data_IF_323089941570
#
_entry.id   IF_323089941570
#
_cell.length_a   1.000
_cell.length_b   1.000
_cell.length_c   1.000
_cell.angle_alpha   90.00
_cell.angle_beta   90.00
_cell.angle_gamma   90.00
#
_symmetry.space_group_name_H-M   'P 1'
#
loop_
_entity.id
_entity.type
_entity.pdbx_description
1 polymer ?
#
# COMPACT_ATOMS: atom_id res chain seq x y z
N UNK A 1 -5.33 -67.60 14.91
CA UNK A 1 -4.18 -66.63 14.04
C UNK A 1 -5.75 -65.44 14.19
N UNK A 2 -5.14 -64.72 15.04
CA UNK A 2 -5.59 -63.58 15.37
C UNK A 2 -5.07 -62.00 15.46
N UNK A 3 -5.63 -61.27 14.76
CA UNK A 3 -4.63 -59.62 14.15
C UNK A 3 -4.83 -58.83 15.46
N UNK A 4 -3.66 -58.90 16.00
CA UNK A 4 -3.38 -57.34 17.28
C UNK A 4 -4.16 -56.16 16.38
N UNK A 5 -4.85 -55.56 17.53
CA UNK A 5 -6.12 -54.03 16.36
C UNK A 5 -5.35 -52.40 16.30
N UNK A 6 -5.41 -52.29 15.16
CA UNK A 6 -5.32 -50.69 15.45
C UNK A 6 -5.97 -49.58 16.09
N UNK A 7 -5.42 -49.78 17.18
CA UNK A 7 -5.91 -48.14 17.88
C UNK A 7 -5.21 -47.55 16.79
N UNK A 8 -6.04 -46.91 16.14
CA UNK A 8 -6.17 -44.91 15.48
C UNK A 8 -6.16 -44.45 16.35
N UNK A 9 -5.14 -43.75 16.77
CA UNK A 9 -5.72 -42.75 17.91
C UNK A 9 -6.39 -41.30 17.39
N UNK A 10 -7.38 -41.28 17.75
CA UNK A 10 -8.34 -39.93 17.15
C UNK A 10 -7.36 -39.58 18.03
N UNK A 11 -6.91 -38.42 17.68
CA UNK A 11 -6.58 -37.29 18.03
C UNK A 11 -7.35 -36.76 18.61
N UNK A 12 -7.00 -36.24 19.96
CA UNK A 12 -8.61 -35.60 21.15
C UNK A 12 -8.69 -34.41 20.17
N UNK A 13 -9.87 -33.77 19.81
CA UNK A 13 -10.42 -32.50 19.02
C UNK A 13 -10.10 -31.75 20.13
N UNK A 14 -9.00 -31.17 20.21
CA UNK A 14 -8.07 -29.68 20.92
C UNK A 14 -9.70 -29.13 20.80
N UNK A 15 -9.91 -28.68 22.32
CA UNK A 15 -11.36 -27.65 22.87
C UNK A 15 -10.68 -26.40 21.88
N UNK A 16 -11.82 -26.18 20.64
CA UNK A 16 -11.35 -24.69 20.48
C UNK A 16 -11.89 -23.34 21.39
N UNK A 17 -10.31 -22.86 21.73
CA UNK A 17 -11.03 -21.78 22.98
C UNK A 17 -11.39 -20.73 21.77
N UNK A 18 -12.82 -20.55 21.91
CA UNK A 18 -13.41 -19.20 21.71
C UNK A 18 -12.93 -17.71 22.34
N UNK A 19 -11.94 -16.79 21.72
CA UNK A 19 -11.38 -15.65 22.65
C UNK A 19 -12.01 -15.08 22.05
N UNK A 20 -12.20 -13.74 22.83
CA UNK A 20 -13.53 -12.53 23.04
C UNK A 20 -12.46 -11.48 22.30
N UNK A 21 -12.88 -10.08 21.53
CA UNK A 21 -11.88 -8.89 21.25
C UNK A 21 -11.97 -8.21 22.87
N UNK A 22 -10.79 -7.26 22.67
CA UNK A 22 -10.66 -6.55 23.68
C UNK A 22 -11.74 -5.51 23.79
N UNK A 23 -11.52 -5.40 25.39
CA UNK A 23 -13.15 -4.35 25.59
C UNK A 23 -12.65 -2.84 24.65
N UNK A 24 -11.96 -2.64 24.19
CA UNK A 24 -12.02 -1.35 23.61
C UNK A 24 -12.66 -1.26 21.98
N UNK A 25 -12.71 -2.16 21.30
CA UNK A 25 -13.28 -2.30 20.39
C UNK A 25 -14.71 -1.59 20.09
N UNK A 26 -15.89 -1.23 21.25
CA UNK A 26 -16.99 -0.87 21.29
C UNK A 26 -16.46 0.59 20.56
N UNK A 27 -15.78 1.60 21.52
CA UNK A 27 -15.69 3.08 21.02
C UNK A 27 -15.49 3.31 19.39
N UNK A 28 -14.62 2.53 19.04
CA UNK A 28 -14.59 2.81 17.16
C UNK A 28 -15.76 2.66 16.75
N UNK A 29 -16.86 1.04 16.76
CA UNK A 29 -17.90 0.97 16.19
C UNK A 29 -19.05 2.01 16.40
N UNK A 30 -19.02 2.77 17.70
CA UNK A 30 -19.92 4.22 18.21
C UNK A 30 -19.69 5.09 17.07
N UNK A 31 -18.76 5.57 16.89
CA UNK A 31 -19.01 6.31 15.45
C UNK A 31 -19.67 6.20 14.15
N UNK A 32 -20.24 5.12 13.63
CA UNK A 32 -20.52 4.79 12.97
C UNK A 32 -21.64 5.38 12.09
N UNK A 33 -22.75 5.18 13.32
CA UNK A 33 -24.13 5.80 13.27
C UNK A 33 -23.73 7.56 13.57
N UNK A 34 -23.04 7.85 13.73
CA UNK A 34 -22.60 9.04 13.71
C UNK A 34 -21.99 9.49 12.25
N UNK A 35 -20.98 8.57 11.43
CA UNK A 35 -20.47 9.50 10.43
C UNK A 35 -22.46 9.22 9.21
N UNK A 36 -22.99 7.96 9.41
CA UNK A 36 -24.35 7.68 8.13
C UNK A 36 -25.17 9.53 8.30
N UNK A 37 -25.22 9.84 9.76
CA UNK A 37 -25.96 11.49 10.25
C UNK A 37 -24.80 12.61 9.52
N UNK A 38 -23.95 12.53 9.79
CA UNK A 38 -23.19 13.63 9.02
C UNK A 38 -23.00 13.16 7.37
N UNK A 39 -23.00 11.77 7.03
CA UNK A 39 -23.19 11.81 5.69
C UNK A 39 -24.45 11.88 4.80
N UNK A 40 -25.85 11.79 6.10
CA UNK A 40 -27.49 12.54 5.56
C UNK A 40 -26.96 13.77 5.15
N UNK A 41 -26.79 14.61 6.42
CA UNK A 41 -26.34 15.67 6.06
C UNK A 41 -25.85 16.24 5.12
N UNK A 42 -25.01 15.36 4.51
CA UNK A 42 -24.18 16.14 3.54
C UNK A 42 -24.52 15.89 1.96
N UNK A 43 -25.29 15.13 1.96
CA UNK A 43 -26.27 14.66 0.52
C UNK A 43 -27.20 15.41 0.69
N UNK A 44 -27.93 16.30 1.40
CA UNK A 44 -28.50 17.56 0.80
C UNK A 44 -28.28 19.06 1.66
N UNK A 45 -26.97 19.30 1.27
CA UNK A 45 -26.49 20.91 1.83
C UNK A 45 -27.72 21.75 2.05
N UNK A 46 -28.72 21.89 0.81
CA UNK A 46 -29.90 22.54 1.18
C UNK A 46 -30.87 22.86 2.25
N UNK A 47 -31.44 21.14 2.18
CA UNK A 47 -32.32 21.27 3.32
C UNK A 47 -31.79 21.06 4.58
N UNK A 48 -30.73 20.59 4.58
CA UNK A 48 -29.70 20.97 6.12
C UNK A 48 -29.67 21.36 6.39
N UNK A 49 -29.29 22.80 5.68
CA UNK A 49 -29.15 24.50 5.96
C UNK A 49 -29.92 25.35 6.56
N UNK A 50 -31.72 24.88 6.08
CA UNK A 50 -33.01 25.51 6.37
C UNK A 50 -33.07 24.93 7.49
N UNK A 51 -32.84 23.38 7.92
CA UNK A 51 -33.31 23.09 8.74
C UNK A 51 -32.18 23.19 10.74
N UNK A 52 -31.11 23.22 9.82
CA UNK A 52 -29.96 24.10 11.18
C UNK A 52 -30.66 25.43 11.70
N UNK A 53 -30.83 26.11 10.46
CA UNK A 53 -31.12 27.40 11.06
C UNK A 53 -32.66 27.59 11.66
N UNK A 54 -33.27 26.43 12.11
CA UNK A 54 -34.51 26.15 12.95
C UNK A 54 -34.85 25.09 14.00
N UNK A 55 -33.66 25.00 13.82
CA UNK A 55 -32.64 23.46 15.22
C UNK A 55 -32.70 25.05 16.83
N UNK A 56 -33.26 24.92 17.31
CA UNK A 56 -33.22 25.72 18.80
C UNK A 56 -31.95 24.93 19.38
N UNK A 57 -31.51 25.62 19.87
CA UNK A 57 -30.27 24.92 21.05
C UNK A 57 -30.64 23.24 22.11
N UNK A 58 -31.77 23.66 22.42
CA UNK A 58 -32.62 22.66 22.94
C UNK A 58 -32.84 20.78 22.28
N UNK A 59 -32.77 20.96 20.66
CA UNK A 59 -33.13 20.29 19.94
C UNK A 59 -31.61 19.58 19.31
N UNK A 60 -30.74 20.24 19.50
CA UNK A 60 -29.43 20.27 19.34
C UNK A 60 -29.33 19.23 20.21
N UNK A 61 -29.38 19.34 21.46
CA UNK A 61 -28.92 18.65 22.91
C UNK A 61 -29.87 17.10 22.98
N UNK A 62 -31.37 17.35 22.37
CA UNK A 62 -31.75 16.38 22.62
C UNK A 62 -31.00 14.86 21.37
N UNK A 63 -30.98 15.88 20.31
CA UNK A 63 -30.16 14.88 19.32
C UNK A 63 -28.97 14.02 19.78
N UNK A 64 -28.09 15.52 20.27
CA UNK A 64 -26.90 14.80 21.14
C UNK A 64 -26.89 13.55 22.25
N UNK A 65 -27.85 13.76 23.09
CA UNK A 65 -28.35 13.08 23.88
C UNK A 65 -29.10 11.36 23.70
N UNK A 66 -29.86 11.61 22.65
CA UNK A 66 -30.44 10.32 21.73
C UNK A 66 -29.01 9.75 21.16
N UNK A 67 -28.26 10.32 19.78
CA UNK A 67 -27.61 9.91 19.05
C UNK A 67 -26.33 9.40 20.05
N UNK A 68 -25.88 9.90 21.14
CA UNK A 68 -24.60 8.98 21.80
C UNK A 68 -24.81 7.78 22.41
N UNK A 69 -26.37 7.97 22.97
CA UNK A 69 -26.48 6.59 24.13
C UNK A 69 -26.43 5.53 23.23
N UNK A 70 -27.88 5.61 21.89
CA UNK A 70 -27.66 4.75 20.60
C UNK A 70 -26.12 4.80 19.88
N UNK A 71 -25.44 5.24 20.04
CA UNK A 71 -23.99 5.04 19.36
C UNK A 71 -23.21 4.29 20.09
N UNK A 72 -23.23 4.26 21.11
CA UNK A 72 -22.42 3.68 22.75
C UNK A 72 -23.03 1.82 22.89
N UNK A 73 -24.63 2.16 22.28
CA UNK A 73 -25.02 0.72 23.24
C UNK A 73 -24.84 -0.08 21.75
N UNK A 74 -25.12 0.34 20.81
CA UNK A 74 -24.66 -0.16 19.13
C UNK A 74 -22.97 -0.71 19.26
N UNK A 75 -21.95 0.62 18.98
CA UNK A 75 -20.77 0.03 19.87
C UNK A 75 -20.49 -1.34 20.64
N UNK A 76 -21.35 -0.96 21.50
CA UNK A 76 -21.28 -2.09 22.87
C UNK A 76 -21.97 -3.88 22.37
N UNK A 77 -22.69 -3.33 21.31
CA UNK A 77 -23.68 -4.48 21.26
C UNK A 77 -23.20 -5.52 20.28
N UNK A 78 -22.03 -4.85 18.93
CA UNK A 78 -21.06 -5.06 18.31
C UNK A 78 -19.94 -5.33 18.96
N UNK A 79 -19.42 -5.28 20.15
CA UNK A 79 -18.23 -5.96 20.60
C UNK A 79 -18.76 -7.36 21.05
N UNK A 80 -19.74 -7.07 21.90
CA UNK A 80 -20.08 -8.06 22.82
C UNK A 80 -20.76 -9.21 21.94
N UNK A 81 -20.88 -9.22 20.67
CA UNK A 81 -21.12 -10.46 19.31
C UNK A 81 -20.20 -11.03 18.60
N UNK A 82 -18.73 -9.80 18.83
CA UNK A 82 -17.86 -10.30 17.40
C UNK A 82 -16.62 -11.62 18.49
N UNK A 83 -16.80 -12.67 18.42
CA UNK A 83 -15.86 -13.66 18.43
C UNK A 83 -15.08 -14.20 17.31
N UNK A 84 -13.88 -14.74 17.88
CA UNK A 84 -12.70 -15.79 16.56
C UNK A 84 -12.64 -16.43 17.86
N UNK A 85 -11.71 -17.58 16.57
CA UNK A 85 -11.62 -18.84 17.39
C UNK A 85 -10.46 -19.35 15.97
N UNK A 86 -9.39 -19.80 16.35
CA UNK A 86 -7.98 -20.14 16.12
C UNK A 86 -7.95 -21.68 16.06
N UNK A 87 -8.37 -22.28 15.04
CA UNK A 87 -8.04 -24.00 15.07
C UNK A 87 -6.36 -24.11 14.51
N UNK A 88 -6.45 -25.29 14.39
CA UNK A 88 -5.23 -26.14 13.88
C UNK A 88 -4.73 -25.71 12.24
N UNK A 89 -5.91 -25.81 11.83
CA UNK A 89 -6.19 -25.86 10.16
C UNK A 89 -6.76 -24.22 9.49
N UNK A 90 -8.07 -23.73 10.71
CA UNK A 90 -8.72 -22.86 10.18
C UNK A 90 -9.18 -21.73 11.29
N UNK A 91 -8.60 -20.73 10.81
CA UNK A 91 -9.07 -19.09 11.72
C UNK A 91 -10.46 -19.18 11.30
N UNK A 92 -11.60 -19.14 12.71
CA UNK A 92 -12.81 -18.72 12.25
C UNK A 92 -13.30 -17.04 13.26
N UNK A 93 -13.59 -16.36 12.17
CA UNK A 93 -14.36 -14.95 12.72
C UNK A 93 -15.86 -15.12 12.51
N UNK A 94 -16.34 -14.97 13.45
CA UNK A 94 -17.64 -14.79 13.82
C UNK A 94 -17.91 -13.40 13.92
N UNK A 95 -18.75 -12.26 13.38
CA UNK A 95 -19.17 -10.94 12.88
C UNK A 95 -20.43 -11.19 12.80
N UNK A 96 -21.57 -10.42 13.89
CA UNK A 96 -22.68 -9.83 13.49
C UNK A 96 -23.44 -9.54 14.95
N UNK A 97 -24.10 -8.36 14.58
CA UNK A 97 -25.74 -8.02 15.70
C UNK A 97 -26.81 -8.75 15.53
N UNK A 98 -27.27 -8.41 14.07
CA UNK A 98 -28.63 -9.04 13.50
C UNK A 98 -28.12 -9.84 12.02
N UNK A 99 -26.91 -9.45 11.43
CA UNK A 99 -26.78 -10.53 10.36
C UNK A 99 -25.32 -11.44 10.57
N UNK A 100 -25.69 -12.31 11.33
CA UNK A 100 -24.58 -13.39 11.24
C UNK A 100 -23.69 -13.19 10.23
N UNK A 101 -22.50 -13.22 10.13
CA UNK A 101 -21.45 -13.77 9.08
C UNK A 101 -19.93 -14.21 9.81
N UNK A 102 -19.81 -15.50 8.83
CA UNK A 102 -18.84 -16.37 9.72
C UNK A 102 -17.58 -17.06 8.38
N UNK A 103 -16.76 -16.22 8.63
CA UNK A 103 -15.48 -16.03 7.41
C UNK A 103 -14.75 -16.94 8.05
N UNK A 104 -14.34 -18.42 7.00
CA UNK A 104 -13.55 -19.39 7.46
C UNK A 104 -12.39 -19.14 6.65
N UNK A 105 -11.36 -18.85 7.53
CA UNK A 105 -9.94 -18.61 6.73
C UNK A 105 -8.99 -19.61 7.21
N UNK A 106 -9.03 -20.78 5.79
CA UNK A 106 -7.96 -21.83 5.89
C UNK A 106 -6.42 -20.70 6.14
N UNK A 107 -5.60 -21.51 7.35
CA UNK A 107 -4.41 -20.78 7.50
C UNK A 107 -3.61 -21.20 6.10
N UNK A 108 -3.54 -22.03 6.17
CA UNK A 108 -2.71 -22.82 4.41
C UNK A 108 -2.58 -21.27 3.12
N UNK A 109 -3.60 -20.76 3.11
CA UNK A 109 -4.11 -19.54 2.46
C UNK A 109 -3.78 -18.20 3.33
N UNK A 110 -3.69 -17.94 4.50
CA UNK A 110 -2.80 -16.75 4.75
C UNK A 110 -1.45 -16.65 4.48
N UNK A 111 -1.36 -15.42 4.11
CA UNK A 111 -0.32 -14.72 3.12
C UNK A 111 0.61 -14.10 3.93
N UNK A 112 -0.01 -12.98 4.32
CA UNK A 112 0.98 -11.69 5.44
C UNK A 112 -0.08 -11.56 6.67
N UNK A 113 0.22 -11.00 7.78
CA UNK A 113 -0.03 -10.19 8.79
C UNK A 113 0.39 -9.53 9.36
N UNK A 114 -0.75 -8.33 8.68
CA UNK A 114 0.13 -6.79 9.19
C UNK A 114 -0.44 -6.52 10.70
N UNK A 115 -0.18 -5.68 11.35
CA UNK A 115 -0.43 -4.99 12.50
C UNK A 115 -0.21 -3.55 12.32
N UNK A 116 -1.46 -3.23 12.70
CA UNK A 116 -1.95 -1.43 12.47
C UNK A 116 -1.96 -1.38 14.38
N UNK A 117 -1.44 0.12 14.88
CA UNK A 117 -1.42 0.26 16.22
C UNK A 117 -1.78 1.85 16.40
N UNK A 118 -3.39 2.16 15.71
CA UNK A 118 -3.59 3.97 16.29
C UNK A 118 -3.25 4.74 17.16
N UNK A 119 -2.79 5.67 17.24
CA UNK A 119 -2.97 6.60 18.58
C UNK A 119 -3.47 5.75 19.75
N UNK A 120 -4.93 5.94 19.43
CA UNK A 120 -5.78 6.59 20.57
C UNK A 120 -6.20 4.25 20.79
N UNK A 121 -5.65 3.47 19.93
CA UNK A 121 -5.58 2.29 20.40
C UNK A 121 -3.84 2.17 20.97
N UNK A 122 -2.98 2.67 20.87
CA UNK A 122 -1.93 2.74 21.35
C UNK A 122 -1.60 3.13 22.84
N UNK A 123 -2.36 3.97 23.10
CA UNK A 123 -2.88 4.91 24.13
C UNK A 123 -3.98 3.88 25.03
N UNK A 124 -4.25 2.71 24.76
CA UNK A 124 -5.47 2.21 25.05
C UNK A 124 -4.77 0.65 25.08
N UNK A 125 -3.30 0.54 24.96
CA UNK A 125 -3.05 -0.66 24.88
C UNK A 125 -2.96 -1.99 23.44
N UNK A 126 -3.57 -1.50 22.93
CA UNK A 126 -4.29 -2.77 21.34
C UNK A 126 -4.34 -2.27 20.59
N UNK A 127 -4.10 -3.37 19.76
CA UNK A 127 -3.27 -3.57 17.80
C UNK A 127 -4.80 -4.09 17.04
N UNK A 128 -4.84 -3.27 16.02
CA UNK A 128 -5.28 -4.17 14.97
C UNK A 128 -4.53 -5.26 14.00
N UNK A 129 -5.65 -6.19 13.70
CA UNK A 129 -4.70 -7.17 12.83
C UNK A 129 -5.27 -7.17 11.15
N UNK A 130 -4.50 -7.28 10.70
CA UNK A 130 -5.28 -6.90 9.49
C UNK A 130 -4.26 -8.74 8.79
N UNK A 131 -5.34 -9.47 7.83
CA UNK A 131 -4.87 -10.35 7.30
C UNK A 131 -5.37 -10.61 5.92
N UNK A 132 -3.92 -11.18 5.18
CA UNK A 132 -4.39 -11.54 3.70
C UNK A 132 -4.43 -12.56 3.23
N UNK A 133 -5.27 -13.11 2.42
CA UNK A 133 -5.65 -14.29 2.12
C UNK A 133 -5.51 -14.22 0.95
N UNK A 134 -5.17 -15.87 0.39
CA UNK A 134 -5.11 -15.64 -1.59
C UNK A 134 -6.81 -16.03 -1.60
N UNK A 135 -7.31 -15.33 -2.69
CA UNK A 135 -8.34 -15.46 -3.98
C UNK A 135 -9.96 -15.02 -2.39
N UNK A 136 -9.53 -14.28 -1.76
CA UNK A 136 -10.64 -13.20 -1.19
C UNK A 136 -10.62 -11.96 -1.77
N UNK A 137 -11.37 -11.43 -2.20
CA UNK A 137 -11.67 -10.26 -3.12
C UNK A 137 -11.67 -8.79 -1.79
N UNK A 138 -11.91 -9.21 -0.30
CA UNK A 138 -11.99 -8.33 0.31
C UNK A 138 -10.92 -9.53 2.01
N UNK A 139 -9.95 -8.33 1.90
CA UNK A 139 -8.93 -8.60 3.46
C UNK A 139 -10.06 -8.66 4.74
N UNK A 140 -9.70 -9.59 5.28
CA UNK A 140 -10.75 -9.97 6.73
C UNK A 140 -9.70 -9.34 7.57
N UNK A 141 -10.13 -8.48 8.40
CA UNK A 141 -9.63 -7.68 9.61
C UNK A 141 -9.84 -8.18 11.16
N UNK A 142 -9.19 -8.64 11.60
CA UNK A 142 -9.18 -8.98 12.75
C UNK A 142 -9.35 -7.22 13.85
N UNK A 143 -10.50 -6.78 14.52
CA UNK A 143 -10.29 -5.82 15.11
C UNK A 143 -10.07 -5.88 16.61
N UNK A 144 -8.68 -5.34 16.77
CA UNK A 144 -8.24 -5.20 17.89
C UNK A 144 -8.29 -5.87 19.39
N UNK A 145 -7.33 -6.61 19.13
CA UNK A 145 -6.48 -7.39 20.72
C UNK A 145 -5.22 -6.88 21.41
N UNK A 146 -5.18 -7.24 22.54
CA UNK A 146 -4.00 -6.41 23.21
C UNK A 146 -2.96 -6.43 22.28
N UNK A 147 -2.07 -5.48 22.74
CA UNK A 147 -1.07 -5.10 21.92
C UNK A 147 0.15 -6.29 22.15
N UNK A 148 0.26 -7.00 23.34
CA UNK A 148 0.75 -7.94 23.23
C UNK A 148 0.40 -9.64 23.12
N UNK A 149 -1.03 -9.35 23.32
CA UNK A 149 -2.18 -10.42 22.57
C UNK A 149 -1.65 -10.70 21.01
N UNK A 150 -1.88 -9.29 20.02
CA UNK A 150 -1.67 -9.37 19.07
C UNK A 150 -0.44 -9.83 18.47
N UNK A 151 0.40 -9.78 18.99
CA UNK A 151 2.27 -9.96 18.78
C UNK A 151 2.18 -11.36 18.88
N UNK A 152 1.41 -11.96 19.58
CA UNK A 152 1.56 -12.94 20.23
C UNK A 152 0.65 -13.91 18.64
N UNK A 153 -0.51 -13.72 18.96
CA UNK A 153 -1.53 -14.09 17.33
C UNK A 153 -0.54 -13.52 16.39
N UNK A 154 -0.26 -12.91 16.11
CA UNK A 154 0.50 -12.65 14.73
C UNK A 154 1.82 -13.79 14.67
N UNK A 155 2.60 -14.06 15.68
CA UNK A 155 4.06 -14.96 15.42
C UNK A 155 2.95 -16.40 15.32
N UNK A 156 1.92 -16.78 16.53
CA UNK A 156 1.32 -17.95 16.46
C UNK A 156 0.89 -17.87 14.66
N UNK A 157 -0.09 -17.80 14.06
CA UNK A 157 -0.69 -17.33 12.52
C UNK A 157 0.50 -17.25 11.39
N UNK A 158 1.39 -16.99 11.48
CA UNK A 158 2.57 -17.24 10.78
C UNK A 158 3.85 -18.27 11.03
N UNK A 159 4.05 -18.86 12.07
CA UNK A 159 3.95 -20.42 12.31
C UNK A 159 3.22 -21.18 11.87
N UNK A 160 2.24 -21.15 12.29
CA UNK A 160 1.06 -22.08 11.98
C UNK A 160 0.80 -22.42 10.31
N UNK A 161 0.82 -20.96 9.79
CA UNK A 161 1.01 -20.92 8.08
C UNK A 161 2.05 -21.48 7.61
N UNK A 162 3.36 -21.36 8.24
CA UNK A 162 4.56 -21.95 7.93
C UNK A 162 4.53 -23.69 8.27
N UNK A 163 3.34 -24.02 8.76
CA UNK A 163 3.60 -25.45 9.27
C UNK A 163 4.34 -26.21 10.59
N UNK A 164 4.84 -24.86 11.27
CA UNK A 164 5.80 -25.16 12.74
C UNK A 164 4.77 -25.36 14.10
N UNK A 165 5.29 -25.92 15.02
CA UNK A 165 4.19 -26.39 16.32
C UNK A 165 4.05 -24.79 16.88
N UNK A 166 3.26 -24.75 17.53
CA UNK A 166 3.07 -23.15 18.29
C UNK A 166 4.19 -23.12 19.57
N UNK A 167 4.63 -24.00 19.91
CA UNK A 167 5.14 -23.92 21.25
C UNK A 167 6.45 -23.32 20.65
N UNK A 168 7.23 -23.74 19.66
CA UNK A 168 8.40 -23.60 19.30
C UNK A 168 8.50 -21.65 18.31
N UNK A 169 7.11 -21.03 18.85
CA UNK A 169 6.61 -19.75 17.87
C UNK A 169 6.67 -18.97 19.29
N UNK A 170 6.68 -19.34 20.22
CA UNK A 170 7.47 -18.14 21.71
C UNK A 170 8.39 -18.35 22.08
N UNK A 171 9.24 -19.57 21.86
CA UNK A 171 10.58 -18.95 22.39
C UNK A 171 11.05 -18.14 20.83
N UNK A 172 11.25 -18.45 20.23
CA UNK A 172 11.64 -17.93 19.33
C UNK A 172 11.17 -16.27 19.31
N UNK A 173 11.70 -15.62 20.19
CA UNK A 173 11.06 -14.19 19.64
C UNK A 173 11.40 -13.63 18.98
N UNK A 174 10.52 -12.14 18.58
CA UNK A 174 10.49 -11.45 17.08
C UNK A 174 12.31 -11.33 16.92
N UNK A 175 12.41 -11.98 16.28
CA UNK A 175 13.81 -12.14 15.01
C UNK A 175 14.36 -10.68 14.93
N UNK A 176 15.75 -10.56 15.41
CA UNK A 176 16.12 -9.11 15.32
C UNK A 176 16.26 -8.92 13.97
N UNK A 177 15.75 -8.26 13.63
CA UNK A 177 15.47 -7.48 12.45
C UNK A 177 16.78 -6.48 12.08
N UNK A 178 17.68 -7.18 10.95
CA UNK A 178 18.89 -5.95 10.71
C UNK A 178 18.30 -5.09 10.39
N UNK A 179 18.44 -3.85 10.68
CA UNK A 179 17.97 -2.52 9.90
C UNK A 179 18.79 -2.19 8.94
N UNK A 180 18.33 -1.90 7.50
CA UNK A 180 18.98 -1.84 6.55
C UNK A 180 18.82 -0.36 5.95
N UNK A 181 17.62 0.15 6.80
CA UNK A 181 17.49 1.50 6.22
C UNK A 181 16.92 2.14 6.97
N UNK A 182 17.14 3.36 7.60
CA UNK A 182 15.59 4.55 8.51
C UNK A 182 16.03 5.78 7.71
N UNK A 183 14.56 6.24 7.69
CA UNK A 183 14.76 7.47 6.54
C UNK A 183 14.70 8.47 7.90
N UNK A 184 15.07 9.45 8.16
CA UNK A 184 15.19 10.43 9.30
C UNK A 184 14.28 11.43 9.12
N UNK A 185 13.40 12.07 9.96
CA UNK A 185 12.29 12.86 10.12
C UNK A 185 12.23 13.57 9.23
N UNK A 186 13.60 14.42 9.68
CA UNK A 186 14.36 15.26 8.93
C UNK A 186 14.80 15.48 7.33
N UNK A 187 14.86 14.14 7.06
CA UNK A 187 15.09 13.91 5.52
C UNK A 187 14.04 14.20 4.86
N UNK A 188 13.31 13.00 5.77
CA UNK A 188 11.19 13.57 5.18
C UNK A 188 10.71 14.14 5.03
N UNK A 189 10.87 15.42 6.09
CA UNK A 189 10.24 17.01 6.41
C UNK A 189 10.80 17.31 4.83
N UNK A 190 12.05 17.77 4.73
CA UNK A 190 12.50 18.61 3.59
C UNK A 190 12.07 18.05 2.31
N UNK A 191 12.29 16.46 1.93
CA UNK A 191 11.37 15.61 0.77
C UNK A 191 10.34 16.16 0.66
N UNK A 192 9.51 15.84 1.43
CA UNK A 192 8.28 16.45 1.52
C UNK A 192 7.79 18.10 0.71
N UNK A 193 8.59 18.89 1.87
CA UNK A 193 8.42 20.20 1.15
C UNK A 193 9.41 20.55 -0.21
N UNK A 194 10.16 19.48 -0.46
CA UNK A 194 10.99 19.64 -1.91
C UNK A 194 9.42 18.83 -2.67
N UNK A 195 8.65 18.28 -2.60
CA UNK A 195 7.55 17.82 -3.80
C UNK A 195 7.13 18.93 -5.09
N UNK A 196 7.07 18.74 -5.58
CA UNK A 196 6.64 19.76 -6.81
C UNK A 196 5.16 20.23 -6.78
N UNK A 197 4.39 18.80 -5.91
CA UNK A 197 2.71 19.46 -5.63
C UNK A 197 2.82 20.20 -4.80
N UNK A 198 3.61 20.55 -3.42
CA UNK A 198 3.74 21.54 -2.39
C UNK A 198 3.69 23.22 -3.19
N UNK A 199 4.59 22.87 -4.11
CA UNK A 199 5.25 24.15 -5.03
C UNK A 199 4.14 24.55 -5.97
N UNK A 200 3.49 23.57 -6.34
CA UNK A 200 2.46 23.54 -7.23
C UNK A 200 0.84 24.24 -6.63
N UNK A 201 0.44 23.79 -5.77
CA UNK A 201 -0.20 24.68 -4.46
C UNK A 201 0.00 25.75 -3.94
N UNK A 202 1.20 26.50 -3.83
CA UNK A 202 1.60 27.64 -3.45
C UNK A 202 1.34 28.68 -4.96
N UNK A 203 2.16 28.14 -5.71
CA UNK A 203 2.07 28.63 -7.34
C UNK A 203 0.20 29.20 -7.60
N UNK A 204 -0.14 27.94 -6.97
CA UNK A 204 -1.93 28.32 -7.52
C UNK A 204 -2.40 29.21 -6.31
N UNK A 205 -1.97 29.26 -5.27
CA UNK A 205 -2.55 30.09 -4.59
C UNK A 205 -1.81 31.23 -4.01
N UNK A 206 -0.95 31.44 -4.93
CA UNK A 206 -0.56 33.05 -5.39
C UNK A 206 -1.18 33.98 -6.38
N UNK A 207 -1.24 32.86 -7.68
CA UNK A 207 -2.21 33.41 -8.94
C UNK A 207 -3.52 33.66 -8.67
N UNK A 208 -4.26 32.43 -8.25
CA UNK A 208 -5.33 32.43 -8.76
C UNK A 208 -6.40 33.57 -8.15
N UNK A 209 -6.19 33.45 -6.24
CA UNK A 209 -6.72 34.44 -5.85
C UNK A 209 -6.44 36.40 -6.40
N UNK A 210 -5.71 36.61 -7.14
CA UNK A 210 -5.70 37.91 -7.90
C UNK A 210 -6.51 38.08 -8.60
N UNK A 211 -6.13 36.99 -9.57
CA UNK A 211 -7.37 36.42 -10.90
C UNK A 211 -8.69 36.59 -10.55
N UNK A 212 -8.99 35.92 -9.48
CA UNK A 212 -10.48 36.13 -9.04
C UNK A 212 -10.70 37.30 -8.48
N UNK A 213 -10.10 37.85 -7.89
CA UNK A 213 -10.44 39.45 -7.60
C UNK A 213 -10.60 40.25 -8.74
N UNK A 214 -9.83 40.19 -9.74
CA UNK A 214 -9.68 41.14 -10.89
C UNK A 214 -10.86 40.66 -11.70
N UNK A 215 -11.42 39.75 -11.82
CA UNK A 215 -12.65 39.14 -12.54
C UNK A 215 -14.01 39.66 -11.62
N UNK A 216 -14.16 38.90 -10.47
CA UNK A 216 -14.89 39.25 -9.60
C UNK A 216 -15.38 40.54 -8.59
N UNK A 217 -14.34 41.05 -8.76
CA UNK A 217 -14.36 42.01 -7.03
C UNK A 217 -14.98 41.35 -5.75
N UNK A 218 -15.12 39.99 -5.42
CA UNK A 218 -15.48 39.55 -4.29
C UNK A 218 -14.31 39.15 -3.87
N UNK A 219 -14.44 39.70 -2.31
CA UNK A 219 -13.45 39.07 -0.90
C UNK A 219 -14.04 37.71 -0.65
N UNK A 220 -14.88 37.72 -0.66
CA UNK A 220 -15.66 36.11 -0.45
C UNK A 220 -15.32 34.89 -1.19
N UNK A 221 -15.19 35.45 -2.62
CA UNK A 221 -14.66 34.17 -3.70
C UNK A 221 -13.34 34.18 -3.57
N UNK A 222 -12.94 35.40 -3.38
CA UNK A 222 -11.03 35.39 -3.33
C UNK A 222 -10.59 34.16 -1.91
N UNK A 223 -11.62 34.36 -0.89
CA UNK A 223 -11.02 33.89 0.21
C UNK A 223 -11.74 32.09 0.47
N UNK A 224 -12.85 31.87 -0.25
CA UNK A 224 -13.77 30.85 -0.48
C UNK A 224 -12.40 29.78 -1.20
N UNK A 225 -11.41 30.61 -2.28
CA UNK A 225 -11.25 29.63 -3.17
C UNK A 225 -9.56 29.79 -3.05
N UNK A 226 -9.00 30.77 -1.99
CA UNK A 226 -7.29 30.76 -1.50
C UNK A 226 -6.96 30.27 -0.41
N UNK A 227 -7.93 30.15 0.59
CA UNK A 227 -7.86 29.40 1.69
C UNK A 227 -7.58 28.35 1.35
N UNK A 228 -8.82 26.86 0.81
CA UNK A 228 -8.57 25.75 0.47
C UNK A 228 -6.78 25.17 -0.22
N UNK A 229 -6.51 26.43 -1.18
CA UNK A 229 -5.48 26.03 -1.98
C UNK A 229 -4.43 26.25 -1.43
N UNK A 230 -4.26 27.10 0.22
CA UNK A 230 -2.97 26.94 0.79
C UNK A 230 -3.49 25.98 1.70
N UNK A 231 -4.42 25.60 2.22
CA UNK A 231 -4.49 24.44 3.05
C UNK A 231 -4.08 23.48 2.27
N UNK A 232 -4.67 22.99 1.19
CA UNK A 232 -3.74 21.92 -0.05
C UNK A 232 -2.75 21.44 0.23
N UNK A 233 -2.06 22.94 0.46
CA UNK A 233 -0.67 22.38 0.10
C UNK A 233 0.63 21.81 1.49
N UNK A 234 -0.30 22.28 2.69
CA UNK A 234 0.14 21.52 3.82
C UNK A 234 -0.47 20.91 4.28
N UNK A 235 -1.84 20.54 3.99
CA UNK A 235 -2.45 19.45 4.70
C UNK A 235 -2.05 17.91 3.53
N UNK A 236 -1.15 17.59 2.00
CA UNK A 236 -0.96 16.74 2.10
C UNK A 236 0.28 16.49 2.17
N UNK A 237 1.04 17.55 2.17
CA UNK A 237 2.62 17.15 3.21
C UNK A 237 2.36 16.70 4.46
N UNK A 238 1.63 17.33 5.33
CA UNK A 238 1.39 17.07 6.27
C UNK A 238 0.94 15.41 7.02
N UNK A 239 0.01 15.03 6.00
CA UNK A 239 -0.49 13.66 6.38
C UNK A 239 0.87 12.28 5.68
N UNK A 240 1.38 13.03 4.55
CA UNK A 240 2.58 12.14 4.20
C UNK A 240 3.52 12.05 5.09
N UNK A 241 3.77 13.35 5.72
CA UNK A 241 4.91 13.29 7.07
C UNK A 241 4.28 11.93 8.09
N UNK A 242 2.85 12.28 8.46
CA UNK A 242 2.28 11.44 9.58
C UNK A 242 2.46 9.86 9.39
N UNK A 243 1.94 9.67 7.81
CA UNK A 243 1.90 8.35 7.97
C UNK A 243 3.54 7.74 7.39
N UNK A 244 4.39 8.76 6.39
CA UNK A 244 5.73 8.43 6.27
C UNK A 244 6.94 8.26 7.43
N UNK A 245 6.39 8.81 8.54
CA UNK A 245 6.78 9.00 9.52
C UNK A 245 7.80 7.47 10.67
N UNK A 246 9.06 8.22 10.59
CA UNK A 246 9.96 6.90 11.34
C UNK A 246 10.36 5.81 10.66
N UNK A 247 10.12 5.65 9.24
CA UNK A 247 10.06 4.74 8.11
C UNK A 247 11.61 3.88 8.31
N UNK A 248 11.47 2.70 8.95
CA UNK A 248 12.52 1.55 8.88
C UNK A 248 11.87 0.56 8.25
N UNK A 249 13.29 0.08 7.42
CA UNK A 249 13.27 -1.13 6.33
C UNK A 249 14.41 -1.96 7.09
N UNK A 250 13.67 -3.35 7.34
CA UNK A 250 14.70 -4.26 8.37
C UNK A 250 14.56 -5.53 7.30
N UNK A 251 15.80 -6.31 7.59
CA UNK A 251 15.45 -7.49 7.17
C UNK A 251 15.33 -8.64 8.20
N UNK A 252 14.22 -9.47 7.33
CA UNK A 252 13.40 -10.69 7.86
C UNK A 252 13.60 -12.18 7.47
N UNK A 253 13.39 -13.16 8.41
CA UNK A 253 13.13 -14.17 7.50
C UNK A 253 12.27 -14.26 6.54
N UNK A 254 11.34 -14.07 6.93
CA UNK A 254 10.11 -14.20 6.41
C UNK A 254 9.90 -12.53 4.96
N UNK A 255 11.15 -12.11 4.49
CA UNK A 255 11.08 -11.19 3.75
C UNK A 255 11.50 -9.77 4.18
N UNK A 256 11.39 -8.31 3.69
CA UNK A 256 11.81 -7.08 3.91
C UNK A 256 10.30 -6.56 5.19
N UNK A 257 10.83 -6.18 6.65
CA UNK A 257 10.03 -5.82 7.09
C UNK A 257 9.87 -3.98 7.19
N UNK A 258 8.57 -3.55 7.05
CA UNK A 258 8.50 -1.86 7.12
C UNK A 258 7.87 -1.32 8.36
N UNK A 259 8.16 -0.41 9.06
CA UNK A 259 7.55 0.10 10.26
C UNK A 259 7.62 1.38 10.01
N UNK A 260 6.21 2.14 10.06
CA UNK A 260 6.10 3.51 9.91
C UNK A 260 5.00 4.03 11.13
N UNK A 261 5.11 5.23 10.72
CA UNK A 261 3.62 6.26 11.16
C UNK A 261 3.87 6.70 12.65
N UNK A 262 3.79 8.40 12.40
CA UNK A 262 3.99 9.28 14.22
C UNK A 262 2.27 8.23 14.61
N UNK A 263 0.88 8.97 13.96
CA UNK A 263 -0.14 8.44 14.61
C UNK A 263 -0.42 7.23 14.38
N UNK A 264 -0.69 6.04 13.56
CA UNK A 264 -1.18 4.77 13.41
C UNK A 264 0.51 4.47 13.12
N UNK A 265 1.04 3.36 13.75
CA UNK A 265 2.19 2.88 13.62
C UNK A 265 1.82 1.45 12.79
N UNK A 266 2.26 1.26 11.55
CA UNK A 266 1.48 0.18 10.65
C UNK A 266 3.20 -0.55 10.77
N UNK A 267 3.42 -1.94 10.86
CA UNK A 267 4.04 -3.13 10.70
C UNK A 267 4.18 -4.18 9.80
N UNK A 268 4.20 -3.90 8.45
CA UNK A 268 4.20 -4.89 7.15
C UNK A 268 5.35 -5.56 6.81
N UNK A 269 5.21 -6.40 6.47
CA UNK A 269 6.14 -7.95 5.96
C UNK A 269 5.50 -7.67 4.35
N UNK A 270 6.73 -7.16 3.80
CA UNK A 270 7.10 -7.33 2.28
C UNK A 270 7.60 -8.97 1.73
N UNK A 271 7.07 -10.05 1.04
CA UNK A 271 7.74 -10.94 1.19
C UNK A 271 8.27 -10.87 -0.59
N UNK A 272 9.57 -10.67 -0.68
CA UNK A 272 10.22 -10.54 -2.26
C UNK A 272 9.66 -10.95 -3.33
N UNK A 273 9.62 -12.53 -3.32
CA UNK A 273 8.79 -12.95 -4.28
C UNK A 273 7.80 -12.85 -4.70
N UNK A 274 6.93 -11.61 -3.82
CA UNK A 274 5.52 -11.06 -4.40
C UNK A 274 5.82 -9.94 -5.04
N UNK A 275 7.04 -9.17 -4.81
CA UNK A 275 6.99 -8.17 -5.77
C UNK A 275 7.14 -7.99 -6.96
N UNK A 276 6.32 -7.93 -8.06
CA UNK A 276 5.74 -7.51 -9.34
C UNK A 276 6.87 -6.58 -10.00
N UNK A 277 6.71 -5.41 -9.48
CA UNK A 277 7.68 -4.10 -10.39
C UNK A 277 8.74 -3.32 -8.65
N UNK A 278 9.36 -3.02 -9.33
CA UNK A 278 10.03 -2.14 -8.17
C UNK A 278 9.82 -1.02 -9.57
N UNK A 279 9.31 0.82 -8.81
CA UNK A 279 9.26 2.19 -9.18
C UNK A 279 10.58 2.98 -8.66
N UNK A 280 11.71 3.45 -9.11
CA UNK A 280 12.42 4.49 -8.47
C UNK A 280 11.85 6.11 -9.37
N UNK A 281 11.58 6.58 -8.41
CA UNK A 281 11.03 7.74 -8.44
C UNK A 281 11.54 9.35 -8.17
N UNK A 282 12.25 9.91 -8.82
CA UNK A 282 13.26 10.57 -8.74
C UNK A 282 12.48 12.25 -8.99
N UNK A 283 11.70 13.41 -8.11
CA UNK A 283 11.01 14.19 -8.20
C UNK A 283 12.57 15.39 -8.94
N UNK A 284 11.79 16.72 -9.28
CA UNK A 284 12.58 17.79 -10.29
C UNK A 284 13.82 18.43 -9.09
N UNK A 285 13.26 18.37 -8.46
CA UNK A 285 13.78 19.34 -7.18
C UNK A 285 14.81 18.20 -6.02
N UNK A 286 14.83 17.16 -5.74
CA UNK A 286 15.36 16.07 -5.34
C UNK A 286 16.93 15.60 -5.98
N UNK A 287 17.03 15.69 -7.44
CA UNK A 287 17.91 15.23 -8.20
C UNK A 287 18.84 16.67 -7.82
N UNK A 288 18.77 17.17 -7.15
CA UNK A 288 20.22 17.55 -6.87
C UNK A 288 20.69 17.51 -5.37
N UNK A 289 19.51 16.82 -4.77
CA UNK A 289 20.35 16.04 -3.62
C UNK A 289 20.74 14.53 -4.14
N UNK A 290 20.51 14.06 -4.98
CA UNK A 290 20.22 12.81 -4.96
C UNK A 290 19.20 11.54 -4.42
N UNK A 291 18.00 12.49 -4.27
CA UNK A 291 17.16 11.14 -3.32
C UNK A 291 16.14 11.08 -4.26
N UNK A 292 16.13 9.66 -4.21
CA UNK A 292 14.74 9.09 -4.65
C UNK A 292 13.88 8.57 -3.58
N UNK A 293 12.82 8.22 -4.75
CA UNK A 293 11.06 7.42 -3.84
C UNK A 293 10.99 6.00 -4.74
N UNK A 294 11.54 4.61 -3.57
CA UNK A 294 11.37 3.37 -4.41
C UNK A 294 9.81 2.76 -3.79
N UNK A 295 8.98 2.51 -5.08
CA UNK A 295 7.62 1.99 -4.69
C UNK A 295 7.61 0.97 -5.42
N UNK A 296 7.02 0.17 -4.47
CA UNK A 296 6.92 -1.43 -5.41
C UNK A 296 5.40 -1.70 -6.01
N UNK A 297 5.17 -2.63 -6.51
CA UNK A 297 3.78 -3.20 -6.53
C UNK A 297 4.00 -4.94 -6.22
N UNK A 298 3.37 -4.92 -5.30
CA UNK A 298 3.33 -6.17 -4.48
C UNK A 298 2.17 -6.88 -4.80
N UNK A 299 1.93 -8.18 -5.42
CA UNK A 299 0.79 -8.64 -5.47
C UNK A 299 0.46 -9.18 -4.04
N UNK A 300 -1.48 -8.49 -4.09
CA UNK A 300 -1.70 -9.10 -2.62
C UNK A 300 -1.91 -7.72 -1.69
N UNK A 301 -0.64 -7.01 -1.57
CA UNK A 301 -0.35 -5.88 -0.91
C UNK A 301 -1.31 -4.39 -1.02
N UNK A 302 -1.91 -3.60 -0.61
CA UNK A 302 -2.26 -2.14 -0.40
C UNK A 302 -1.02 -1.23 -0.22
N UNK A 303 -0.05 -2.05 0.32
CA UNK A 303 1.30 -0.62 -0.23
C UNK A 303 2.15 -0.73 -1.15
N UNK A 304 2.64 0.72 -1.39
CA UNK A 304 3.48 0.32 -2.52
C UNK A 304 4.04 1.61 -2.46
N UNK A 305 4.76 1.56 -1.65
CA UNK A 305 5.94 2.11 -0.85
C UNK A 305 7.03 1.23 0.33
N UNK A 306 8.24 1.31 -0.65
CA UNK A 306 9.37 0.47 -0.35
C UNK A 306 10.41 1.72 0.72
N UNK A 307 10.27 2.68 0.65
CA UNK A 307 11.18 3.69 0.81
C UNK A 307 10.83 5.49 0.43
N UNK A 308 10.12 6.12 1.67
CA UNK A 308 9.57 7.06 1.10
C UNK A 308 10.53 8.28 0.66
N UNK A 309 11.97 8.39 1.16
CA UNK A 309 13.19 8.86 0.66
C UNK A 309 14.29 8.43 0.79
N UNK A 310 15.04 8.37 -0.04
CA UNK A 310 16.60 7.78 0.45
C UNK A 310 18.19 8.64 -0.38
N UNK A 311 18.74 8.98 -0.41
CA UNK A 311 20.12 8.42 -1.36
C UNK A 311 19.89 7.41 -2.48
N UNK A 312 20.15 7.58 -3.87
CA UNK A 312 20.03 6.69 -4.99
C UNK A 312 20.85 5.27 -4.19
N UNK A 313 22.05 5.37 -3.84
CA UNK A 313 22.68 4.40 -3.52
C UNK A 313 22.20 3.22 -2.63
N UNK A 314 21.77 4.00 -1.32
CA UNK A 314 20.99 3.60 -0.32
C UNK A 314 19.76 2.59 -0.92
N UNK A 315 18.99 3.26 -1.90
CA UNK A 315 17.39 2.56 -2.22
C UNK A 315 18.18 1.71 -3.14
N UNK A 316 19.21 1.68 -4.14
CA UNK A 316 19.74 0.66 -5.22
C UNK A 316 20.47 -0.39 -3.91
N UNK A 317 20.89 -0.18 -2.66
CA UNK A 317 21.38 -1.41 -1.76
C UNK A 317 19.83 -2.27 -1.41
N UNK A 318 19.23 -1.62 -1.16
CA UNK A 318 17.35 -2.20 -0.68
C UNK A 318 17.21 -2.77 -1.51
N UNK A 319 16.82 -2.56 -3.09
CA UNK A 319 16.25 -2.92 -4.13
C UNK A 319 17.07 -4.15 -4.42
N UNK A 320 18.41 -4.61 -4.67
CA UNK A 320 19.47 -5.53 -4.80
C UNK A 320 19.15 -6.63 -3.85
N UNK A 321 18.39 -6.55 -2.46
CA UNK A 321 17.64 -7.11 -1.45
C UNK A 321 16.49 -7.47 -2.18
N UNK A 322 14.88 -7.20 -2.85
CA UNK A 322 14.46 -7.49 -2.99
C UNK A 322 14.82 -8.27 -4.57
N UNK A 323 15.39 -7.58 -5.07
CA UNK A 323 15.36 -8.42 -6.89
C UNK A 323 16.77 -8.47 -6.96
N UNK A 324 17.12 -9.72 -6.12
CA UNK A 324 18.84 -10.47 -6.71
C UNK A 324 19.22 -11.03 -8.20
N UNK A 325 20.00 -10.24 -7.80
CA UNK A 325 20.86 -10.20 -9.41
C UNK A 325 19.97 -8.99 -10.67
N UNK A 326 19.09 -8.02 -9.95
CA UNK A 326 18.93 -6.81 -10.64
C UNK A 326 19.95 -5.62 -10.39
N UNK A 327 21.00 -5.77 -11.03
CA UNK A 327 21.07 -4.12 -11.93
C UNK A 327 20.36 -2.98 -11.95
N UNK A 328 20.56 -1.91 -11.13
CA UNK A 328 19.99 -0.59 -11.62
C UNK A 328 20.54 -0.08 -12.65
N UNK A 329 20.76 -0.12 -14.21
CA UNK A 329 21.33 0.58 -15.11
C UNK A 329 21.27 1.69 -14.91
N UNK A 330 22.49 2.27 -14.89
CA UNK A 330 23.02 4.29 -15.11
C UNK A 330 21.90 5.01 -15.65
N UNK A 331 21.47 5.81 -15.45
CA UNK A 331 20.17 6.92 -16.50
C UNK A 331 20.85 7.11 -17.59
N UNK A 332 22.48 6.84 -18.35
CA UNK A 332 22.99 7.16 -19.27
C UNK A 332 22.68 6.18 -20.55
N UNK A 333 22.91 4.72 -19.51
CA UNK A 333 22.62 3.42 -20.66
C UNK A 333 21.22 3.63 -20.90
N UNK A 334 20.51 3.93 -20.70
CA UNK A 334 19.03 3.88 -21.58
C UNK A 334 18.77 4.36 -22.74
N UNK A 335 18.54 3.60 -23.54
CA UNK A 335 18.16 3.92 -25.41
C UNK A 335 16.91 4.93 -24.62
N UNK A 336 17.39 6.29 -25.83
CA UNK A 336 16.43 6.89 -25.72
C UNK A 336 15.33 6.64 -27.13
N UNK A 337 14.29 7.41 -27.27
CA UNK A 337 13.30 7.60 -28.33
C UNK A 337 13.92 8.09 -29.53
N UNK A 338 13.77 7.56 -30.85
CA UNK A 338 14.28 7.90 -32.04
C UNK A 338 13.72 9.97 -31.83
N UNK A 339 14.59 11.01 -32.54
CA UNK A 339 14.36 12.63 -32.69
C UNK A 339 12.82 12.60 -33.02
N UNK A 340 12.49 11.55 -33.98
CA UNK A 340 11.13 11.33 -34.83
C UNK A 340 9.79 11.50 -33.09
N UNK A 341 9.99 10.80 -32.60
CA UNK A 341 9.47 10.94 -31.60
C UNK A 341 8.77 12.77 -31.36
N UNK A 342 9.51 13.17 -31.08
CA UNK A 342 9.17 14.67 -31.18
C UNK A 342 8.29 14.94 -31.81
N UNK A 343 7.59 14.86 -32.72
CA UNK A 343 6.71 14.88 -33.71
C UNK A 343 5.00 14.42 -33.10
N UNK A 344 5.26 13.23 -32.00
CA UNK A 344 4.37 13.05 -31.41
C UNK A 344 3.93 13.70 -30.41
N UNK A 345 5.52 13.80 -29.50
CA UNK A 345 5.37 14.43 -28.21
C UNK A 345 6.34 15.71 -28.14
N UNK A 346 6.51 16.81 -28.17
CA UNK A 346 7.64 17.62 -28.74
C UNK A 346 8.60 17.70 -28.00
N UNK A 347 7.93 17.73 -26.54
CA UNK A 347 8.86 18.21 -25.05
C UNK A 347 9.27 16.83 -24.35
N UNK A 348 8.13 15.96 -23.97
CA UNK A 348 8.01 15.25 -23.13
C UNK A 348 8.64 13.86 -23.12
N UNK A 349 9.25 13.36 -24.69
CA UNK A 349 9.58 12.43 -25.14
C UNK A 349 11.05 12.02 -25.14
N UNK A 350 11.61 13.09 -24.31
CA UNK A 350 12.75 13.08 -23.79
C UNK A 350 13.09 12.64 -22.89
N UNK A 351 12.19 12.26 -21.91
CA UNK A 351 11.49 11.94 -20.46
C UNK A 351 11.43 10.10 -20.93
N UNK A 352 11.62 9.96 -21.86
CA UNK A 352 11.36 8.31 -21.70
C UNK A 352 12.56 7.58 -22.39
N UNK A 353 12.80 6.51 -21.68
CA UNK A 353 14.27 5.56 -21.84
C UNK A 353 13.91 4.20 -21.60
N UNK A 354 14.67 3.28 -21.80
CA UNK A 354 14.91 1.19 -21.88
C UNK A 354 16.07 1.02 -22.01
N UNK A 355 16.09 0.20 -21.20
CA UNK A 355 17.50 -0.54 -20.91
C UNK A 355 17.03 -2.45 -20.55
N UNK A 356 17.42 -2.99 -21.34
CA UNK A 356 17.42 -4.47 -20.92
C UNK A 356 18.37 -4.86 -20.74
N UNK A 357 18.21 -5.79 -19.12
CA UNK A 357 19.71 -6.02 -18.75
C UNK A 357 19.28 -8.07 -19.04
N UNK A 358 19.99 -8.59 -18.22
CA UNK A 358 19.84 -10.21 -18.16
C UNK A 358 19.00 -10.27 -17.04
N UNK A 359 18.64 -9.73 -15.89
CA UNK A 359 17.27 -10.45 -15.32
C UNK A 359 16.25 -9.52 -15.42
N UNK A 360 16.42 -7.77 -15.21
CA UNK A 360 15.06 -6.76 -15.20
C UNK A 360 15.27 -5.97 -16.65
N UNK A 361 14.31 -6.12 -17.30
CA UNK A 361 13.27 -4.81 -18.02
C UNK A 361 13.01 -3.45 -16.96
N UNK A 362 13.76 -2.59 -17.97
CA UNK A 362 13.04 -1.07 -17.09
C UNK A 362 13.56 -0.25 -18.16
N UNK A 363 11.91 0.58 -17.71
CA UNK A 363 11.34 1.51 -18.33
C UNK A 363 11.23 2.85 -17.98
N UNK A 364 11.83 4.30 -18.10
CA UNK A 364 11.45 5.62 -17.78
C UNK A 364 10.88 6.02 -18.76
N UNK A 365 10.27 6.96 -17.57
CA UNK A 365 9.52 7.94 -17.75
C UNK A 365 9.50 9.45 -17.34
N UNK A 366 8.73 10.42 -18.09
CA UNK A 366 8.44 11.64 -17.23
C UNK A 366 9.93 12.66 -17.41
N UNK A 367 9.89 13.65 -17.30
CA UNK A 367 10.59 14.73 -17.60
C UNK A 367 11.14 15.20 -16.43
N UNK A 368 9.88 15.87 -15.40
CA UNK A 368 10.25 17.13 -14.14
C UNK A 368 10.06 16.10 -13.27
N UNK A 369 9.22 14.67 -13.14
CA UNK A 369 9.32 13.41 -12.24
C UNK A 369 9.58 12.51 -13.16
N UNK A 370 11.21 12.25 -12.75
CA UNK A 370 11.58 11.16 -13.56
C UNK A 370 11.03 9.74 -12.54
N UNK A 371 10.45 9.27 -13.40
CA UNK A 371 10.35 7.52 -12.67
C UNK A 371 10.82 6.17 -13.56
N UNK A 372 11.99 5.32 -13.25
CA UNK A 372 12.44 4.06 -13.33
C UNK A 372 11.36 3.18 -12.73
N UNK A 373 10.71 2.18 -14.26
CA UNK A 373 10.41 0.89 -13.48
C UNK A 373 11.33 -0.40 -13.78
N UNK A 374 11.77 -0.95 -13.23
CA UNK A 374 12.13 -2.40 -13.12
C UNK A 374 11.42 -3.38 -13.03
N UNK A 375 11.18 -4.80 -14.06
CA UNK A 375 10.32 -6.00 -13.91
C UNK A 375 11.22 -6.98 -14.39
N UNK A 376 11.53 -7.83 -13.35
CA UNK A 376 12.00 -8.80 -13.67
C UNK A 376 11.49 -9.69 -14.81
N UNK A 377 12.45 -10.54 -15.54
CA UNK A 377 11.87 -11.03 -16.58
C UNK A 377 11.07 -12.34 -16.50
N UNK A 378 11.70 -12.75 -15.13
CA UNK A 378 10.52 -13.98 -14.79
C UNK A 378 9.07 -13.45 -14.07
N UNK A 379 8.68 -12.45 -13.92
CA UNK A 379 7.27 -12.10 -13.42
C UNK A 379 6.89 -10.95 -14.98
N UNK A 380 7.03 -11.78 -16.13
CA UNK A 380 6.08 -11.02 -17.02
C UNK A 380 5.23 -11.93 -17.49
N UNK A 381 4.08 -11.68 -17.22
CA UNK A 381 2.93 -12.28 -18.19
C UNK A 381 2.50 -12.23 -19.21
N UNK A 382 2.63 -11.27 -19.87
CA UNK A 382 2.14 -10.47 -21.21
C UNK A 382 3.28 -9.54 -21.97
N UNK A 383 3.38 -9.60 -23.08
CA UNK A 383 4.05 -8.43 -23.79
C UNK A 383 3.24 -8.11 -25.05
N UNK A 384 2.72 -6.78 -25.08
CA UNK A 384 2.14 -6.55 -26.13
C UNK A 384 2.68 -5.31 -27.01
N UNK A 385 2.70 -4.96 -28.36
CA UNK A 385 2.71 -3.72 -28.81
C UNK A 385 1.89 -3.15 -29.88
N UNK A 386 1.53 -2.00 -29.25
CA UNK A 386 -0.02 -1.04 -29.43
C UNK A 386 0.77 -0.03 -30.45
N UNK A 387 0.11 0.47 -31.81
CA UNK A 387 0.44 1.59 -32.38
C UNK A 387 -0.74 2.11 -32.98
N UNK A 388 -0.66 3.32 -32.40
CA UNK A 388 -2.19 4.35 -32.81
C UNK A 388 -1.99 4.73 -34.59
N UNK A 389 -2.75 5.62 -34.94
CA UNK A 389 -2.87 6.12 -36.10
C UNK A 389 -1.53 6.87 -36.47
N UNK A 390 -1.44 8.16 -35.29
CA UNK A 390 -0.01 8.59 -35.62
C UNK A 390 1.08 8.04 -35.35
N UNK A 391 0.95 7.40 -34.28
CA UNK A 391 2.38 6.32 -34.10
C UNK A 391 2.77 5.76 -35.66
N UNK A 392 1.76 5.01 -36.15
CA UNK A 392 2.03 4.11 -37.55
C UNK A 392 2.55 5.07 -38.40
N UNK A 393 1.89 6.83 -37.97
CA UNK A 393 2.65 7.65 -39.49
C UNK A 393 3.61 8.09 -39.13
N UNK A 394 4.16 7.90 -37.99
CA UNK A 394 6.06 8.50 -37.58
C UNK A 394 6.44 6.72 -37.24
N UNK A 395 6.26 5.77 -38.03
CA UNK A 395 6.91 4.63 -37.73
C UNK A 395 7.56 4.37 -35.96
N UNK A 396 6.34 4.82 -35.16
CA UNK A 396 6.66 4.37 -33.80
C UNK A 396 5.57 3.63 -33.38
N UNK A 397 6.35 2.79 -32.15
CA UNK A 397 5.04 1.94 -31.51
C UNK A 397 5.67 1.69 -30.06
N UNK A 398 4.46 1.76 -29.03
CA UNK A 398 4.80 1.20 -27.97
C UNK A 398 4.77 -0.40 -27.37
N UNK A 399 5.53 -1.01 -26.54
CA UNK A 399 5.68 -2.08 -25.95
C UNK A 399 5.38 -1.85 -24.84
N UNK A 400 3.98 -2.79 -24.31
CA UNK A 400 3.81 -2.44 -22.99
C UNK A 400 4.25 -4.29 -22.39
N UNK A 401 4.54 -3.98 -20.95
CA UNK A 401 5.26 -5.61 -20.33
C UNK A 401 4.09 -5.35 -19.41
N UNK A 402 3.44 -6.43 -19.37
CA UNK A 402 2.77 -6.45 -18.51
C UNK A 402 2.71 -7.62 -17.59
N UNK A 403 2.18 -6.84 -15.91
CA UNK A 403 2.96 -7.99 -14.67
C UNK A 403 1.69 -8.17 -14.12
N UNK A 404 1.70 -9.48 -13.08
CA UNK A 404 0.78 -9.70 -12.22
C UNK A 404 0.28 -8.75 -11.36
N UNK A 405 -1.00 -8.81 -11.14
CA UNK A 405 -1.68 -7.35 -10.06
C UNK A 405 -2.21 -6.28 -11.06
N UNK A 406 -2.47 -6.67 -12.29
CA UNK A 406 -2.78 -5.69 -13.28
C UNK A 406 -1.90 -4.50 -13.82
N UNK A 407 -0.71 -4.39 -13.62
CA UNK A 407 0.40 -3.59 -13.56
C UNK A 407 1.04 -3.64 -14.81
N UNK A 408 1.63 -2.74 -15.41
CA UNK A 408 1.75 -2.31 -16.93
C UNK A 408 3.03 -1.60 -16.69
N UNK A 409 4.04 -1.78 -17.62
CA UNK A 409 5.11 -1.15 -17.81
C UNK A 409 5.41 -0.57 -19.29
N UNK A 410 5.56 0.43 -19.37
CA UNK A 410 5.25 0.76 -20.80
C UNK A 410 6.87 1.28 -21.85
N UNK A 411 7.50 1.08 -22.50
CA UNK A 411 8.26 1.59 -23.19
C UNK A 411 7.48 2.49 -24.47
N UNK A 412 7.66 3.14 -24.16
CA UNK A 412 6.94 4.49 -25.23
C UNK A 412 7.70 5.15 -26.44
N UNK A 413 6.94 5.37 -27.43
CA UNK A 413 7.78 5.79 -28.52
C UNK A 413 8.83 5.00 -28.99
N UNK A 414 8.80 4.22 -29.11
CA UNK A 414 9.89 3.11 -30.15
C UNK A 414 9.77 3.40 -31.16
N UNK A 415 11.15 3.19 -31.76
CA UNK A 415 10.78 2.45 -33.41
C UNK A 415 10.14 1.45 -33.71
N UNK A 416 9.28 1.43 -35.00
CA UNK A 416 8.33 0.20 -34.79
C UNK A 416 9.37 -0.98 -34.92
N UNK A 417 10.38 -1.05 -35.96
CA UNK A 417 11.01 -2.44 -36.03
C UNK A 417 11.97 -2.61 -34.68
N UNK A 418 12.43 -1.50 -34.19
CA UNK A 418 12.91 -1.88 -32.54
C UNK A 418 11.82 -2.06 -31.97
N UNK A 419 10.91 -1.85 -31.91
CA UNK A 419 9.60 -2.09 -31.01
C UNK A 419 9.36 -4.30 -31.01
N UNK A 420 9.32 -4.39 -32.31
CA UNK A 420 8.84 -5.58 -32.51
C UNK A 420 9.95 -6.48 -32.24
N UNK A 421 11.00 -6.17 -32.56
CA UNK A 421 12.44 -6.96 -32.46
C UNK A 421 12.35 -7.11 -30.67
N UNK A 422 11.97 -6.02 -29.72
CA UNK A 422 12.36 -5.82 -28.36
C UNK A 422 10.68 -6.93 -27.61
N UNK A 423 9.79 -6.96 -28.56
CA UNK A 423 8.72 -7.44 -28.18
C UNK A 423 9.05 -8.91 -27.91
N UNK A 424 9.70 -9.49 -29.26
CA UNK A 424 10.02 -10.79 -29.62
C UNK A 424 11.36 -11.09 -28.16
N UNK A 425 12.13 -10.36 -28.02
CA UNK A 425 13.38 -10.94 -27.45
C UNK A 425 13.17 -10.54 -25.93
N UNK A 426 11.95 -9.82 -25.26
CA UNK A 426 11.60 -9.56 -24.16
C UNK A 426 10.54 -10.89 -24.12
N UNK A 427 9.65 -11.51 -24.75
CA UNK A 427 9.13 -12.37 -25.06
C UNK A 427 10.48 -14.11 -24.83
N UNK A 428 10.63 -14.14 -25.34
CA UNK A 428 12.05 -15.05 -24.81
C UNK A 428 13.00 -15.11 -23.26
N UNK A 429 13.54 -13.72 -23.29
CA UNK A 429 13.61 -13.72 -22.08
C UNK A 429 12.56 -14.18 -20.59
N UNK A 430 11.40 -13.84 -20.95
CA UNK A 430 10.34 -13.83 -19.92
C UNK A 430 10.10 -15.14 -19.79
N UNK A 431 10.43 -16.43 -20.96
CA UNK A 431 10.70 -17.73 -21.25
C UNK A 431 11.39 -18.08 -20.40
N UNK A 432 13.04 -17.84 -20.66
CA UNK A 432 13.91 -18.01 -19.87
C UNK A 432 13.92 -18.09 -18.57
N UNK A 433 13.63 -16.75 -18.47
CA UNK A 433 13.75 -16.20 -16.67
C UNK A 433 12.72 -16.92 -15.64
N UNK A 434 11.67 -17.27 -16.01
CA UNK A 434 10.23 -17.87 -15.57
C UNK A 434 11.03 -19.52 -15.73
N UNK A 435 12.32 -20.13 -16.40
CA UNK A 435 12.50 -21.67 -15.86
C UNK A 435 14.15 -21.60 -15.07
N UNK A 436 14.40 -20.27 -15.37
CA UNK A 436 15.95 -20.26 -14.22
C UNK A 436 15.80 -19.85 -13.05
N UNK A 437 14.22 -18.93 -12.90
CA UNK A 437 13.77 -18.60 -11.49
C UNK A 437 14.20 -20.11 -10.53
N UNK A 438 14.99 -19.46 -9.56
CA UNK A 438 14.95 -20.58 -8.20
C UNK A 438 13.77 -20.46 -7.36
N UNK A 439 13.87 -21.26 -6.36
CA UNK A 439 12.72 -21.12 -5.25
C UNK A 439 13.40 -19.35 -4.56
N UNK A 440 12.62 -19.05 -4.62
CA UNK A 440 12.78 -17.82 -3.41
C UNK A 440 13.63 -18.28 -2.15
N UNK A 441 14.99 -17.39 -1.80
CA UNK A 441 15.25 -17.82 -0.65
C UNK A 441 14.81 -17.86 0.59
N UNK A 442 13.40 -17.58 0.53
CA UNK A 442 12.86 -17.15 1.90
C UNK A 442 11.74 -18.03 1.99
N UNK A 443 11.90 -19.05 0.94
CA UNK A 443 10.55 -19.87 0.79
C UNK A 443 11.18 -21.66 1.39
N UNK A 444 12.25 -21.20 1.80
CA UNK A 444 13.05 -22.60 2.23
C UNK A 444 13.09 -22.96 3.57
#
# INVERSE_FOLDING_TARGET
>A
MTTPGLDEGVRPKRVVVERRLHPVTPFRRAWAPVAVVVGWAAHDPNQAQEQLTRLTTTTLLIVFAVVVPAASLYGFLSWWFTHFSVTDSELRIRTGLLFRRTAHIRLERLQAVDLTQPLLARLAGVAKLRLDVVGADKKDELAFLGASEARALRAELLARAAGFAPETAHEVGEAPARELLRVPARELAIALMLTGATWGALAAALVVPPVLWLATHSVWTVLATGLPLLGAAGASSAGRFVGEYDWTVGESPDGLRIDHGLLDRTHETVPPGRVQTVRIVEPLLWRRRGWVRVELDVAGSANSVLVPVAPRAAAEAVIARVLPGAEVPATATLSRPPRRAGRCLPLWWRGYGIAVTGAVFVARHGLLRRSVALVPHAKVQSVRLSQGPWKRLWRLADVHVDTGADKTVTARLRDAREAAELLRGQAERSRTGRRDAGPDQWMA
#
